data_IF_907639282618
#
_entry.id   IF_907639282618
#
_cell.length_a   1.000
_cell.length_b   1.000
_cell.length_c   1.000
_cell.angle_alpha   90.00
_cell.angle_beta   90.00
_cell.angle_gamma   90.00
#
_symmetry.space_group_name_H-M   'P 1'
#
loop_
_entity.id
_entity.type
_entity.pdbx_description
1 polymer ?
#
# COMPACT_ATOMS: atom_id res chain seq x y z
N UNK A 1 77.47 -5.00 -19.40
CA UNK A 1 77.82 -5.63 -20.77
C UNK A 1 77.21 -7.27 -20.98
N UNK A 2 76.29 -7.27 -21.56
CA UNK A 2 75.04 -8.11 -22.08
C UNK A 2 75.44 -9.29 -21.10
N UNK A 3 73.94 -9.17 -20.98
CA UNK A 3 73.31 -10.59 -20.77
C UNK A 3 71.76 -10.91 -21.65
N UNK A 4 71.80 -11.44 -22.68
CA UNK A 4 70.42 -11.97 -23.20
C UNK A 4 70.14 -13.18 -22.48
N UNK A 5 69.12 -13.70 -21.99
CA UNK A 5 68.50 -14.91 -21.95
C UNK A 5 66.81 -15.30 -22.28
N UNK A 6 66.54 -15.71 -23.08
CA UNK A 6 65.17 -15.83 -23.55
C UNK A 6 64.34 -16.67 -23.21
N UNK A 7 63.09 -16.90 -23.50
CA UNK A 7 62.32 -18.19 -23.11
C UNK A 7 60.86 -18.10 -22.79
N UNK A 8 59.78 -18.31 -23.17
CA UNK A 8 59.42 -19.32 -23.96
C UNK A 8 58.04 -18.98 -24.29
N UNK A 9 57.32 -19.02 -25.96
CA UNK A 9 56.00 -18.97 -25.69
C UNK A 9 54.94 -20.12 -25.56
N UNK A 10 53.94 -20.08 -24.44
CA UNK A 10 52.91 -20.93 -24.71
C UNK A 10 51.54 -20.45 -25.11
N UNK A 11 50.79 -20.86 -26.15
CA UNK A 11 49.89 -20.61 -27.06
C UNK A 11 48.85 -21.35 -26.40
N UNK A 12 47.86 -20.67 -26.12
CA UNK A 12 46.98 -21.49 -25.72
C UNK A 12 45.30 -20.30 -26.48
N UNK A 13 45.39 -21.29 -27.03
CA UNK A 13 43.73 -21.15 -27.80
C UNK A 13 42.70 -21.76 -27.02
N UNK A 14 41.70 -20.50 -26.63
CA UNK A 14 39.93 -20.82 -26.42
C UNK A 14 39.40 -20.84 -27.51
N UNK A 15 39.25 -22.07 -27.99
CA UNK A 15 37.41 -22.26 -28.88
C UNK A 15 36.30 -21.89 -28.15
N UNK A 16 35.39 -21.00 -28.83
CA UNK A 16 34.25 -20.28 -28.37
C UNK A 16 33.43 -21.51 -28.29
N UNK A 17 32.77 -21.49 -27.25
CA UNK A 17 31.10 -22.39 -27.42
C UNK A 17 30.16 -21.41 -27.23
N UNK A 18 29.12 -21.04 -27.96
CA UNK A 18 27.92 -20.46 -27.71
C UNK A 18 26.68 -21.54 -26.62
N UNK A 19 26.56 -21.00 -25.96
CA UNK A 19 25.29 -21.35 -25.01
C UNK A 19 24.21 -20.77 -24.73
N UNK A 20 23.25 -20.75 -25.25
CA UNK A 20 21.85 -20.52 -24.95
C UNK A 20 21.32 -19.55 -23.59
N UNK A 21 20.42 -18.80 -24.11
CA UNK A 21 19.59 -17.68 -23.75
C UNK A 21 18.69 -18.46 -22.59
N UNK A 22 19.21 -18.07 -21.14
CA UNK A 22 18.35 -18.49 -20.00
C UNK A 22 17.76 -17.46 -19.55
N UNK A 23 15.75 -17.67 -19.90
CA UNK A 23 15.03 -16.62 -19.34
C UNK A 23 15.18 -16.32 -17.98
N UNK A 24 15.07 -14.92 -18.06
CA UNK A 24 15.35 -14.34 -16.55
C UNK A 24 13.55 -14.55 -15.89
N UNK A 25 14.26 -15.27 -14.67
CA UNK A 25 13.07 -15.71 -14.04
C UNK A 25 13.05 -13.77 -13.37
N UNK A 26 11.86 -12.76 -13.71
CA UNK A 26 11.80 -11.47 -12.90
C UNK A 26 11.49 -12.22 -11.26
N UNK A 27 12.14 -12.43 -10.58
CA UNK A 27 12.12 -12.90 -8.91
C UNK A 27 12.75 -11.73 -8.45
N UNK A 28 11.83 -11.24 -6.82
CA UNK A 28 12.16 -10.32 -6.08
C UNK A 28 13.33 -9.36 -5.82
N UNK A 29 13.10 -8.18 -5.85
CA UNK A 29 13.48 -6.95 -5.50
C UNK A 29 12.75 -6.20 -5.18
N UNK A 30 12.11 -6.21 -4.48
CA UNK A 30 10.80 -5.30 -3.62
C UNK A 30 12.39 -5.31 -2.88
N UNK A 31 13.01 -4.25 -2.45
CA UNK A 31 14.02 -3.51 -2.20
C UNK A 31 13.78 -4.06 -0.38
N UNK A 32 13.92 -4.44 0.30
CA UNK A 32 14.14 -4.77 2.05
C UNK A 32 14.65 -3.29 2.72
N UNK A 33 13.37 -2.69 2.62
CA UNK A 33 12.85 -1.66 4.15
C UNK A 33 12.93 -2.18 5.02
N UNK A 34 13.96 -2.15 5.91
CA UNK A 34 14.25 -2.40 6.69
C UNK A 34 13.28 -1.76 7.73
N UNK A 35 12.44 -2.19 8.99
CA UNK A 35 11.03 -1.62 9.28
C UNK A 35 11.51 -1.23 10.63
N UNK A 36 12.52 -0.41 10.89
CA UNK A 36 13.16 0.67 11.66
C UNK A 36 11.99 2.09 11.75
N UNK A 37 11.58 2.69 10.85
CA UNK A 37 10.64 3.61 11.01
C UNK A 37 9.48 3.96 10.94
N UNK A 38 9.29 4.88 11.32
CA UNK A 38 7.38 5.59 11.65
C UNK A 38 7.03 5.41 10.39
N UNK A 39 5.69 5.27 10.25
CA UNK A 39 5.47 5.26 8.54
C UNK A 39 5.23 6.69 8.23
N UNK A 40 5.18 6.72 6.88
CA UNK A 40 5.53 8.07 6.11
C UNK A 40 4.39 8.91 6.10
N UNK A 41 3.43 8.51 6.12
CA UNK A 41 1.74 9.01 6.81
C UNK A 41 1.28 8.38 8.09
N UNK A 42 1.31 9.14 9.30
CA UNK A 42 0.50 8.53 10.27
C UNK A 42 0.18 9.10 11.40
N UNK A 43 -1.51 8.18 11.42
CA UNK A 43 -2.02 9.01 12.91
C UNK A 43 -1.88 9.17 14.23
N UNK A 44 -1.42 7.93 14.59
CA UNK A 44 -1.26 7.29 15.79
C UNK A 44 -0.11 8.09 16.76
N UNK A 45 0.40 7.98 18.02
CA UNK A 45 1.42 8.65 18.48
C UNK A 45 2.50 8.09 18.38
N UNK A 46 3.48 8.01 17.53
CA UNK A 46 4.77 7.61 17.51
C UNK A 46 5.84 7.67 18.90
N UNK A 47 6.17 6.48 19.89
CA UNK A 47 7.17 6.28 20.52
C UNK A 47 8.49 6.30 19.67
N UNK A 48 9.45 7.33 20.08
CA UNK A 48 10.52 7.40 19.47
C UNK A 48 11.19 5.82 20.09
N UNK A 49 12.34 5.87 19.17
CA UNK A 49 13.05 4.19 19.44
C UNK A 49 12.50 2.99 18.91
N UNK A 50 11.03 3.23 18.61
CA UNK A 50 10.33 2.00 18.21
C UNK A 50 10.87 1.22 17.26
N UNK A 51 11.37 -0.25 17.24
CA UNK A 51 11.43 -0.95 16.44
C UNK A 51 10.50 -1.71 16.28
N UNK A 52 10.18 -2.12 14.63
CA UNK A 52 8.96 -3.48 14.45
C UNK A 52 9.97 -4.53 14.08
N UNK A 53 9.00 -5.83 14.59
CA UNK A 53 9.14 -7.24 13.70
C UNK A 53 7.77 -7.32 13.41
N UNK A 54 7.39 -8.02 11.82
CA UNK A 54 6.28 -8.44 11.65
C UNK A 54 6.16 -10.00 11.89
N UNK A 55 5.01 -10.24 11.77
CA UNK A 55 4.77 -11.52 12.28
C UNK A 55 3.20 -12.03 11.33
N UNK A 56 3.38 -13.39 10.84
CA UNK A 56 2.24 -13.87 10.05
C UNK A 56 1.27 -13.53 10.84
N UNK A 57 0.40 -13.57 10.20
CA UNK A 57 -1.53 -13.64 10.51
C UNK A 57 -2.12 -14.63 9.77
N UNK A 58 -3.19 -14.99 9.87
CA UNK A 58 -4.36 -15.57 8.98
C UNK A 58 -4.86 -14.81 8.47
N UNK A 59 -4.89 -13.68 8.55
CA UNK A 59 -5.75 -12.21 7.71
C UNK A 59 -5.09 -12.10 6.35
N UNK A 60 -6.52 -12.05 5.45
CA UNK A 60 -5.56 -11.67 3.76
C UNK A 60 -6.48 -10.90 3.71
N UNK A 61 -6.29 -10.30 2.33
CA UNK A 61 -7.39 -9.15 1.80
C UNK A 61 -6.63 -9.46 0.14
N UNK A 62 -8.25 -9.76 -0.51
CA UNK A 62 -8.48 -10.28 -1.76
C UNK A 62 -8.59 -9.23 -2.22
N UNK A 63 -7.37 -9.24 -3.49
CA UNK A 63 -7.26 -8.15 -4.57
C UNK A 63 -7.47 -8.90 -6.17
N UNK A 64 -8.92 -8.05 -6.79
CA UNK A 64 -9.00 -8.46 -7.99
C UNK A 64 -7.79 -8.40 -9.15
N UNK A 65 -7.93 -10.09 -8.98
CA UNK A 65 -6.56 -10.21 -10.71
C UNK A 65 -5.48 -10.55 -10.01
N UNK A 66 -5.24 -10.28 -8.66
CA UNK A 66 -4.00 -10.73 -7.94
C UNK A 66 -3.96 -11.53 -6.85
N UNK A 67 -5.11 -12.02 -6.06
CA UNK A 67 -5.20 -12.52 -5.26
C UNK A 67 -5.50 -12.03 -3.53
N UNK A 68 -5.17 -12.81 -2.91
CA UNK A 68 -4.59 -12.62 -1.68
C UNK A 68 -3.18 -12.22 -1.06
N UNK A 69 -3.34 -10.46 -0.14
CA UNK A 69 -2.59 -9.55 0.19
C UNK A 69 -2.36 -10.32 1.71
N UNK A 70 -1.26 -10.80 2.25
CA UNK A 70 -1.28 -10.88 3.50
C UNK A 70 -1.15 -10.03 4.59
N UNK A 71 -1.58 -9.84 5.58
CA UNK A 71 -1.68 -9.21 6.55
C UNK A 71 -0.68 -9.39 7.99
N UNK A 72 0.06 -8.76 7.92
CA UNK A 72 0.91 -8.91 8.92
C UNK A 72 0.93 -8.46 10.26
N UNK A 73 1.42 -8.87 11.80
CA UNK A 73 1.10 -7.97 12.89
C UNK A 73 2.45 -7.88 13.28
N UNK A 74 2.18 -6.50 13.33
CA UNK A 74 3.56 -5.44 13.52
C UNK A 74 3.56 -5.30 15.16
N UNK A 75 5.07 -6.28 15.74
CA UNK A 75 5.06 -6.16 17.21
C UNK A 75 6.38 -5.34 17.57
N UNK A 76 6.72 -5.05 18.76
CA UNK A 76 7.56 -4.29 19.03
C UNK A 76 8.99 -5.50 19.75
N UNK A 77 9.75 -4.58 20.26
CA UNK A 77 10.92 -5.54 20.84
C UNK A 77 10.92 -6.33 22.08
N UNK A 78 9.71 -6.54 22.57
CA UNK A 78 9.21 -7.10 23.78
C UNK A 78 7.84 -8.11 23.32
N UNK A 79 7.85 -8.23 22.10
CA UNK A 79 6.88 -9.09 21.40
C UNK A 79 5.63 -8.51 21.57
N UNK A 80 5.08 -7.35 21.73
CA UNK A 80 3.90 -6.43 22.09
C UNK A 80 3.33 -5.85 20.75
N UNK A 81 1.79 -6.28 20.40
CA UNK A 81 1.25 -5.55 19.43
C UNK A 81 1.03 -4.52 19.03
N UNK A 82 1.57 -3.55 18.22
CA UNK A 82 1.01 -2.06 17.72
C UNK A 82 0.55 -2.11 16.68
N UNK A 83 0.31 -2.33 15.57
CA UNK A 83 -0.18 -2.52 14.40
C UNK A 83 -0.19 -3.63 13.75
N UNK A 84 -1.15 -3.48 12.52
CA UNK A 84 -1.09 -4.57 11.40
C UNK A 84 -0.89 -3.56 10.13
N UNK A 85 -0.04 -4.76 8.98
CA UNK A 85 0.09 -3.75 7.88
C UNK A 85 -0.01 -4.67 6.78
N UNK A 86 0.11 -4.20 5.91
CA UNK A 86 -0.12 -5.46 4.21
C UNK A 86 0.51 -4.42 3.65
N UNK A 87 1.71 -4.58 2.63
CA UNK A 87 2.17 -4.84 1.17
C UNK A 87 1.18 -4.69 0.05
N UNK A 88 0.75 -4.11 -0.05
CA UNK A 88 -0.99 -4.15 -1.44
C UNK A 88 -0.93 -3.94 -2.90
N UNK A 89 -0.41 -4.63 -3.54
CA UNK A 89 -0.82 -4.05 -4.98
C UNK A 89 -1.92 -5.01 -5.75
N UNK A 90 -2.31 -3.83 -6.24
CA UNK A 90 -3.64 -3.89 -6.41
C UNK A 90 -4.25 -3.24 -8.17
N UNK A 91 -5.12 -3.69 -9.10
CA UNK A 91 -5.15 -2.98 -10.44
C UNK A 91 -6.03 -2.02 -10.07
N UNK A 92 -5.91 -0.43 -10.62
CA UNK A 92 -6.68 0.82 -10.35
C UNK A 92 -7.44 0.74 -11.48
N UNK A 93 -8.34 1.05 -11.87
CA UNK A 93 -8.90 0.81 -13.33
C UNK A 93 -10.04 2.17 -13.44
N UNK A 94 -9.80 3.19 -14.63
CA UNK A 94 -10.46 4.23 -15.31
C UNK A 94 -10.49 4.04 -16.67
N UNK A 95 -11.61 4.02 -16.96
CA UNK A 95 -12.06 4.02 -18.53
C UNK A 95 -11.30 3.38 -19.07
N UNK A 96 -11.02 1.80 -18.57
CA UNK A 96 -11.13 1.23 -19.36
C UNK A 96 -8.95 0.55 -19.25
N UNK A 97 -8.85 1.51 -18.39
CA UNK A 97 -7.24 1.98 -18.51
C UNK A 97 -6.95 1.34 -17.18
N UNK A 98 -6.03 0.48 -16.88
CA UNK A 98 -5.77 0.01 -15.64
C UNK A 98 -4.63 -0.15 -15.39
N UNK A 99 -4.04 0.20 -14.24
CA UNK A 99 -2.69 1.02 -13.62
C UNK A 99 -2.23 -0.21 -12.14
N UNK A 100 -1.42 -0.08 -11.81
CA UNK A 100 -0.98 -1.05 -10.20
C UNK A 100 -0.96 0.16 -8.91
N UNK A 101 -1.80 0.01 -8.45
CA UNK A 101 -1.29 0.99 -7.32
C UNK A 101 -0.67 -0.11 -6.33
N UNK A 102 0.64 0.21 -6.21
CA UNK A 102 1.34 -0.18 -4.78
C UNK A 102 1.14 0.83 -3.58
N UNK A 103 0.84 0.19 -2.65
CA UNK A 103 0.76 1.08 -1.35
C UNK A 103 1.01 -0.15 0.06
N UNK A 104 1.85 0.45 0.72
CA UNK A 104 1.63 0.10 2.51
C UNK A 104 1.20 0.72 3.52
N UNK A 105 -0.39 -0.06 3.75
CA UNK A 105 -1.11 0.09 4.46
C UNK A 105 -0.91 -0.25 6.14
N UNK A 106 -1.11 0.56 6.80
CA UNK A 106 -1.20 0.21 8.54
C UNK A 106 -2.49 0.39 9.66
N UNK A 107 -2.74 -0.50 9.90
CA UNK A 107 -4.11 -0.19 11.02
C UNK A 107 -4.07 -0.40 12.50
N UNK A 108 -4.48 0.20 13.34
CA UNK A 108 -4.30 -0.10 14.17
C UNK A 108 -4.68 -1.48 15.42
N UNK A 109 -4.94 -1.85 16.05
CA UNK A 109 -5.31 -3.13 16.85
C UNK A 109 -6.63 -3.31 16.83
N UNK A 110 -7.74 -2.36 16.80
CA UNK A 110 -8.76 -2.31 16.29
C UNK A 110 -9.36 -1.93 14.79
N UNK A 111 -8.41 -2.41 13.92
CA UNK A 111 -8.43 -1.90 12.66
C UNK A 111 -8.92 -0.48 11.74
N UNK A 112 -9.10 0.68 12.41
CA UNK A 112 -8.64 1.97 12.46
C UNK A 112 -7.19 2.28 11.41
N UNK A 113 -7.57 2.78 10.40
CA UNK A 113 -6.08 3.65 9.53
C UNK A 113 -5.43 4.40 10.85
N UNK A 114 -4.43 3.59 10.36
CA UNK A 114 -3.12 3.76 10.97
C UNK A 114 -1.96 4.85 10.40
N UNK A 115 -2.42 4.35 9.48
CA UNK A 115 -1.27 5.34 8.38
C UNK A 115 -0.96 4.30 6.67
N UNK A 116 0.27 5.17 6.14
CA UNK A 116 0.93 4.43 5.12
C UNK A 116 1.84 4.95 4.51
N UNK A 117 2.63 3.72 3.98
CA UNK A 117 3.76 4.44 2.93
C UNK A 117 3.85 4.10 1.52
N UNK A 118 4.87 5.21 1.14
CA UNK A 118 4.89 5.18 -0.67
C UNK A 118 6.02 4.31 -0.89
N UNK A 119 5.16 3.39 -2.01
CA UNK A 119 6.50 3.08 -2.90
C UNK A 119 7.54 4.10 -3.48
N UNK A 120 8.97 4.53 -3.32
CA UNK A 120 9.10 5.76 -3.85
C UNK A 120 9.68 5.23 -5.89
N UNK A 121 9.73 4.15 -6.02
CA UNK A 121 10.09 3.32 -7.44
C UNK A 121 8.75 3.14 -8.23
N UNK A 122 7.97 3.41 -7.28
CA UNK A 122 6.02 2.74 -7.66
C UNK A 122 5.02 3.93 -7.30
N UNK A 123 5.16 4.95 -7.75
CA UNK A 123 4.55 6.06 -7.14
C UNK A 123 3.16 5.82 -7.63
N UNK A 124 1.91 6.46 -6.60
CA UNK A 124 0.55 6.14 -7.50
C UNK A 124 0.62 7.47 -8.40
N UNK A 125 -0.62 6.86 -8.93
CA UNK A 125 -0.86 7.66 -10.17
C UNK A 125 -2.32 7.96 -10.22
N UNK A 126 -2.46 9.67 -11.17
CA UNK A 126 -3.58 9.86 -10.97
C UNK A 126 -4.09 9.59 -12.24
N UNK A 127 -5.15 9.93 -13.25
CA UNK A 127 -5.94 9.71 -14.56
C UNK A 127 -4.82 10.36 -15.77
N UNK A 128 -4.51 9.90 -16.46
CA UNK A 128 -3.57 10.20 -17.34
C UNK A 128 -2.31 9.82 -17.13
N UNK A 129 -2.03 9.06 -16.05
CA UNK A 129 -0.66 8.75 -15.64
C UNK A 129 0.04 9.49 -14.84
N UNK A 130 -0.31 10.61 -15.14
CA UNK A 130 0.67 11.97 -14.05
C UNK A 130 0.86 10.93 -12.54
N UNK A 131 1.74 11.30 -12.12
CA UNK A 131 2.59 10.68 -10.96
C UNK A 131 1.81 11.48 -9.71
N UNK A 132 1.46 11.03 -8.39
CA UNK A 132 0.89 12.12 -7.69
C UNK A 132 2.46 12.87 -6.62
N UNK A 133 1.92 14.26 -6.34
CA UNK A 133 3.12 14.79 -6.09
C UNK A 133 2.46 15.04 -4.32
N UNK A 134 3.71 15.28 -3.60
CA UNK A 134 3.55 15.54 -1.87
C UNK A 134 2.12 15.71 -1.50
N UNK A 135 1.71 16.83 -2.12
CA UNK A 135 -0.02 17.40 -2.39
C UNK A 135 -1.08 16.10 -2.14
N UNK A 136 -1.02 15.56 -2.87
CA UNK A 136 -1.65 14.41 -3.26
C UNK A 136 -1.82 13.84 -2.23
N UNK A 137 -0.70 13.33 -2.15
CA UNK A 137 -0.20 12.30 -0.83
C UNK A 137 -0.88 12.49 0.35
N UNK A 138 -0.67 13.93 0.81
CA UNK A 138 -1.24 14.69 1.99
C UNK A 138 -2.60 14.29 2.17
N UNK A 139 -3.35 14.81 0.74
CA UNK A 139 -4.83 15.16 0.47
C UNK A 139 -5.23 13.62 0.49
N UNK A 140 -4.89 12.22 0.08
CA UNK A 140 -4.95 11.39 0.68
C UNK A 140 -5.07 10.68 2.06
N UNK A 141 -4.00 11.08 2.37
CA UNK A 141 -3.76 10.87 3.75
C UNK A 141 -4.95 11.41 4.77
N UNK A 142 -5.47 12.98 4.30
CA UNK A 142 -6.56 13.18 5.04
C UNK A 142 -7.92 12.72 4.72
N UNK A 143 -7.98 11.99 2.91
CA UNK A 143 -9.39 11.05 2.87
C UNK A 143 -9.10 9.82 3.87
N UNK A 144 -8.07 9.20 3.83
CA UNK A 144 -8.30 8.07 4.39
C UNK A 144 -8.13 8.08 6.14
N UNK A 145 -8.10 8.93 6.56
CA UNK A 145 -8.32 9.38 8.01
C UNK A 145 -10.17 9.79 8.52
N UNK A 146 -11.06 9.89 6.86
CA UNK A 146 -12.37 9.86 7.21
C UNK A 146 -13.27 8.62 6.60
N UNK A 147 -13.68 8.01 8.25
CA UNK A 147 -14.06 7.07 7.84
C UNK A 147 -16.12 7.65 7.45
N UNK A 148 -16.33 9.02 7.44
CA UNK A 148 -17.44 9.01 7.69
C UNK A 148 -17.54 9.65 5.66
N UNK A 149 -16.28 9.71 5.09
CA UNK A 149 -16.72 10.32 3.41
C UNK A 149 -17.50 9.49 2.93
N UNK A 150 -17.85 10.37 1.87
CA UNK A 150 -18.79 10.32 0.84
C UNK A 150 -18.70 8.46 -0.03
N UNK A 151 -17.43 8.68 0.33
CA UNK A 151 -16.66 7.39 -0.56
C UNK A 151 -17.71 6.16 0.35
N UNK A 152 -17.44 6.12 1.26
CA UNK A 152 -18.60 4.75 2.35
C UNK A 152 -20.10 4.42 1.50
N UNK A 153 -20.46 5.83 1.28
CA UNK A 153 -21.98 5.59 0.56
C UNK A 153 -22.23 5.33 -0.52
N UNK A 154 -21.28 5.73 -1.70
CA UNK A 154 -21.62 5.63 -2.86
C UNK A 154 -20.89 4.48 -3.77
N UNK A 155 -21.11 4.26 -5.06
CA UNK A 155 -20.45 3.35 -5.33
C UNK A 155 -19.89 4.34 -6.45
N UNK A 156 -18.44 3.82 -7.19
CA UNK A 156 -17.55 4.61 -7.98
C UNK A 156 -18.58 5.29 -8.84
N UNK A 157 -19.39 4.44 -9.72
CA UNK A 157 -19.94 4.89 -10.73
C UNK A 157 -20.56 6.34 -10.62
N UNK A 158 -21.66 6.08 -9.44
CA UNK A 158 -22.63 7.42 -8.77
C UNK A 158 -21.49 8.73 -8.29
N UNK A 159 -20.13 8.56 -8.49
CA UNK A 159 -19.43 9.52 -8.51
C UNK A 159 -18.50 10.10 -9.62
N UNK A 160 -18.83 9.72 -10.55
CA UNK A 160 -18.64 10.16 -12.10
C UNK A 160 -20.18 10.82 -12.55
N UNK A 161 -20.53 11.85 -13.57
CA UNK A 161 -20.82 12.56 -14.01
C UNK A 161 -21.28 11.33 -15.27
N UNK A 162 -22.37 11.48 -16.10
CA UNK A 162 -22.33 10.24 -17.23
C UNK A 162 -21.52 11.61 -18.20
N UNK A 163 -20.99 11.00 -19.03
CA UNK A 163 -20.95 11.50 -20.17
C UNK A 163 -21.60 11.76 -20.76
N UNK A 164 -21.80 13.30 -21.53
CA UNK A 164 -22.93 13.46 -22.80
C UNK A 164 -22.85 13.02 -23.25
N UNK A 165 -23.58 11.92 -23.76
CA UNK A 165 -23.81 11.33 -25.47
C UNK A 165 -23.76 12.46 -26.38
N UNK A 166 -22.41 12.11 -27.46
CA UNK A 166 -21.68 12.59 -28.32
C UNK A 166 -22.58 11.74 -29.42
N UNK A 167 -23.61 12.86 -30.22
CA UNK A 167 -24.27 12.80 -31.12
C UNK A 167 -23.84 12.01 -32.59
N UNK A 168 -23.08 11.18 -32.34
CA UNK A 168 -22.08 10.92 -33.55
C UNK A 168 -22.02 9.37 -32.92
N UNK A 169 -22.55 8.75 -33.93
CA UNK A 169 -22.29 7.29 -33.58
C UNK A 169 -20.66 6.78 -33.74
N UNK A 170 -20.21 5.87 -33.25
CA UNK A 170 -18.75 5.92 -33.61
C UNK A 170 -17.36 6.02 -32.89
N UNK A 171 -17.75 7.39 -31.80
CA UNK A 171 -16.95 8.15 -30.87
C UNK A 171 -16.61 6.64 -29.28
N UNK A 172 -15.53 6.61 -28.73
CA UNK A 172 -15.35 5.64 -27.77
C UNK A 172 -15.57 6.83 -26.28
N UNK A 173 -16.29 5.63 -25.51
CA UNK A 173 -17.01 6.43 -24.34
C UNK A 173 -15.90 7.39 -23.79
N UNK A 174 -16.44 8.99 -23.61
CA UNK A 174 -15.99 9.78 -23.13
C UNK A 174 -15.97 9.60 -21.55
N UNK A 175 -14.66 9.40 -20.59
CA UNK A 175 -14.81 9.66 -19.04
C UNK A 175 -15.32 10.57 -18.85
N UNK A 176 -15.99 10.06 -17.41
CA UNK A 176 -16.60 11.23 -17.37
C UNK A 176 -16.16 12.03 -15.90
N UNK A 177 -16.40 13.00 -15.63
CA UNK A 177 -15.96 13.86 -14.54
C UNK A 177 -16.63 13.73 -12.89
N UNK A 178 -15.54 14.06 -12.09
CA UNK A 178 -16.16 13.69 -10.76
C UNK A 178 -16.95 14.95 -10.49
N UNK A 179 -17.97 14.25 -9.45
CA UNK A 179 -19.31 15.13 -9.22
C UNK A 179 -18.36 16.34 -8.08
N UNK A 180 -18.99 17.10 -7.88
CA UNK A 180 -18.70 18.27 -7.14
C UNK A 180 -18.53 17.49 -5.77
N UNK A 181 -19.35 17.44 -5.28
CA UNK A 181 -19.38 16.89 -4.15
C UNK A 181 -18.56 16.01 -3.50
N UNK A 182 -17.09 15.73 -4.36
CA UNK A 182 -16.16 14.57 -3.65
C UNK A 182 -15.50 15.15 -4.52
N UNK A 183 -15.09 16.35 -5.18
CA UNK A 183 -13.96 16.92 -5.99
C UNK A 183 -13.46 17.23 -5.12
N UNK A 184 -13.76 17.74 -3.63
CA UNK A 184 -13.06 18.40 -2.97
C UNK A 184 -12.36 17.58 -2.04
N UNK A 185 -12.59 16.32 -1.54
CA UNK A 185 -12.57 15.64 -0.59
C UNK A 185 -10.96 14.53 -1.33
N UNK A 186 -11.42 13.98 -2.48
CA UNK A 186 -10.62 13.27 -3.15
C UNK A 186 -9.33 14.00 -3.98
N UNK A 187 -8.10 13.46 -4.31
CA UNK A 187 -7.16 13.77 -5.23
C UNK A 187 -7.57 14.41 -6.72
N UNK A 188 -7.67 15.41 -7.04
CA UNK A 188 -7.98 15.67 -8.52
C UNK A 188 -7.67 14.97 -9.41
N UNK A 189 -7.87 14.19 -10.35
CA UNK A 189 -7.73 13.40 -11.16
C UNK A 189 -7.82 11.80 -11.07
N UNK A 190 -7.73 11.50 -9.68
CA UNK A 190 -7.15 10.50 -8.92
C UNK A 190 -8.47 10.07 -8.12
N UNK A 191 -9.58 9.95 -8.58
CA UNK A 191 -11.04 9.34 -7.70
C UNK A 191 -10.90 7.61 -7.50
N UNK A 192 -10.52 7.14 -8.70
CA UNK A 192 -10.58 5.43 -8.53
C UNK A 192 -9.38 5.16 -7.32
N UNK A 193 -8.19 5.73 -7.62
CA UNK A 193 -7.07 5.34 -6.76
C UNK A 193 -7.51 5.87 -5.21
N UNK A 194 -8.37 6.93 -5.23
CA UNK A 194 -8.57 7.39 -3.84
C UNK A 194 -9.88 6.64 -3.03
N UNK A 195 -10.62 5.80 -4.40
CA UNK A 195 -11.96 5.04 -4.10
C UNK A 195 -11.27 3.99 -3.32
N UNK A 196 -10.42 3.45 -4.06
CA UNK A 196 -9.82 1.81 -3.97
C UNK A 196 -9.15 1.89 -2.81
N UNK A 197 -8.35 2.82 -2.51
CA UNK A 197 -7.06 3.11 -1.33
C UNK A 197 -8.15 3.01 0.45
N UNK A 198 -9.42 4.25 0.12
CA UNK A 198 -10.04 4.12 1.26
C UNK A 198 -10.91 2.97 1.63
N UNK A 199 -11.47 1.91 0.79
CA UNK A 199 -12.33 1.16 1.02
C UNK A 199 -11.25 -0.32 1.14
N UNK A 200 -10.01 -0.09 0.70
CA UNK A 200 -9.47 -0.85 1.43
C UNK A 200 -8.68 -0.75 2.89
N UNK A 201 -9.09 0.42 3.16
CA UNK A 201 -8.89 0.42 4.90
C UNK A 201 -9.67 0.41 5.16
N UNK A 202 -11.35 0.74 4.66
CA UNK A 202 -12.27 0.73 5.58
C UNK A 202 -12.70 -0.32 5.54
N UNK A 203 -12.89 -1.13 4.42
CA UNK A 203 -13.64 -2.58 4.41
C UNK A 203 -13.28 -3.25 5.21
N UNK A 204 -13.64 -4.68 5.07
CA UNK A 204 -13.88 -6.02 5.68
C UNK A 204 -12.63 -6.39 6.71
N UNK A 205 -11.48 -5.84 6.05
CA UNK A 205 -10.19 -6.51 7.03
C UNK A 205 -10.18 -5.71 8.52
N UNK A 206 -10.83 -4.48 8.73
CA UNK A 206 -11.35 -4.32 9.77
C UNK A 206 -11.90 -5.04 11.07
N UNK A 207 -13.05 -5.55 10.57
CA UNK A 207 -13.60 -6.74 11.32
C UNK A 207 -12.81 -7.96 11.62
N UNK A 208 -11.63 -8.69 10.52
CA UNK A 208 -10.85 -9.54 11.03
C UNK A 208 -9.66 -9.27 11.84
N UNK A 209 -9.12 -7.90 11.82
CA UNK A 209 -7.84 -7.54 12.23
C UNK A 209 -8.69 -7.58 14.04
N UNK A 210 -9.74 -7.13 14.13
CA UNK A 210 -10.27 -6.60 15.74
C UNK A 210 -10.25 -7.99 16.11
N UNK A 211 -11.04 -8.86 15.43
CA UNK A 211 -11.38 -10.42 15.73
C UNK A 211 -9.52 -10.85 16.09
N UNK A 212 -8.90 -11.17 15.58
CA UNK A 212 -7.83 -11.28 15.78
C UNK A 212 -7.03 -10.78 17.00
N UNK A 213 -6.92 -9.56 17.36
CA UNK A 213 -6.93 -8.58 18.13
C UNK A 213 -7.14 -9.10 19.65
N UNK A 214 -8.74 -9.49 19.32
CA UNK A 214 -9.26 -9.75 20.38
C UNK A 214 -9.31 -11.28 21.25
N UNK A 215 -8.11 -12.13 19.96
CA UNK A 215 -7.68 -13.50 20.72
C UNK A 215 -6.04 -13.05 21.34
N UNK A 216 -5.75 -12.12 21.19
CA UNK A 216 -4.33 -11.61 21.87
C UNK A 216 -4.27 -10.92 22.92
N UNK A 217 -5.36 -10.00 23.11
CA UNK A 217 -5.78 -9.20 24.56
C UNK A 217 -5.62 -10.20 25.64
N UNK A 218 -4.84 -9.02 26.59
CA UNK A 218 -4.16 -9.51 27.87
C UNK A 218 -4.24 -8.09 28.79
N UNK A 219 -3.90 -8.21 30.37
CA UNK A 219 -3.95 -7.36 31.36
C UNK A 219 -3.02 -6.34 30.40
N UNK A 220 -1.73 -6.59 30.07
CA UNK A 220 -1.03 -5.15 30.00
C UNK A 220 -1.44 -4.37 28.65
N UNK A 221 -2.09 -5.28 27.19
CA UNK A 221 -2.73 -4.76 26.21
C UNK A 221 -3.81 -3.60 26.40
N UNK A 222 -4.83 -3.95 27.71
CA UNK A 222 -5.60 -3.45 28.14
C UNK A 222 -5.51 -1.89 28.93
N UNK A 223 -4.05 -2.38 29.76
CA UNK A 223 -3.57 -1.27 30.44
C UNK A 223 -2.97 0.11 29.51
N UNK A 224 -2.63 -0.90 28.70
CA UNK A 224 -2.01 0.15 27.14
C UNK A 224 -2.83 0.89 26.36
N UNK A 225 -4.25 0.01 26.57
CA UNK A 225 -4.98 0.71 25.21
C UNK A 225 -5.75 1.82 26.29
N UNK A 226 -6.13 1.71 27.64
CA UNK A 226 -6.82 2.96 28.45
C UNK A 226 -5.66 3.94 28.18
N UNK A 227 -4.65 3.62 29.23
CA UNK A 227 -3.42 5.11 28.99
C UNK A 227 -2.89 5.30 27.84
N UNK A 228 -3.45 4.80 26.08
CA UNK A 228 -3.13 5.53 25.01
C UNK A 228 -4.09 6.98 24.94
N UNK A 229 -3.39 7.44 23.98
CA UNK A 229 -4.22 9.15 23.43
C UNK A 229 -5.04 8.33 22.75
N UNK A 230 -5.40 6.95 22.04
CA UNK A 230 -6.32 7.40 21.11
C UNK A 230 -7.65 6.48 21.97
N UNK A 231 -8.93 7.54 21.02
CA UNK A 231 -10.38 7.44 21.93
C UNK A 231 -10.97 6.31 21.56
N UNK A 232 -10.38 5.40 20.39
CA UNK A 232 -11.91 3.90 20.29
C UNK A 232 -10.81 2.87 21.00
N UNK A 233 -9.29 2.90 21.46
CA UNK A 233 -8.87 2.12 22.50
C UNK A 233 -9.24 2.12 23.99
N UNK A 234 -9.75 3.57 23.78
CA UNK A 234 -10.25 3.53 25.62
C UNK A 234 -11.93 2.93 25.60
N UNK A 235 -12.28 3.83 24.81
CA UNK A 235 -13.76 3.29 24.88
C UNK A 235 -14.05 1.89 24.79
N UNK A 236 -12.93 1.26 23.62
CA UNK A 236 -13.03 -0.48 23.57
C UNK A 236 -12.95 -1.00 25.08
N UNK A 237 -11.93 -0.36 25.90
CA UNK A 237 -11.50 -1.69 27.14
C UNK A 237 -12.65 -0.73 28.63
N UNK A 238 -13.50 0.42 28.29
CA UNK A 238 -14.29 0.58 28.80
C UNK A 238 -15.36 0.03 28.89
N UNK A 239 -15.90 -0.54 27.82
CA UNK A 239 -17.13 -1.64 27.87
C UNK A 239 -17.54 -2.63 28.23
#
# INVERSE_FOLDING_TARGET
>A
MRLVVGAIIFLMSAAGCAQFGIHDPVSNTIQNKGIYQKPEFYTMQWKQGTQFTEKPTAISIEVDSIGQQEVRLLVNGKDEPILYASDISTPVCADGECRLMHIRLYWSLLGEYAGFDRYPKLPLTKHEHDEFLSVDYIKLHQLLMDDNSILKRKKIHELVDKPKQSKIEGVDAVAGATIKEVKESVVAGALYSCYTAWHLVHGPVRDEIKKHTLTLLNDTMVSEMILSNNSDYQLFVLK
#
